data_IF_888127295737
#
_entry.id   IF_888127295737
#
_cell.length_a   1.000
_cell.length_b   1.000
_cell.length_c   1.000
_cell.angle_alpha   90.00
_cell.angle_beta   90.00
_cell.angle_gamma   90.00
#
_symmetry.space_group_name_H-M   'P 1'
#
loop_
_entity.id
_entity.type
_entity.pdbx_description
1 polymer ?
#
# COMPACT_ATOMS: atom_id res chain seq x y z
N UNK A 1 1.12 19.90 -3.12
CA UNK A 1 0.56 18.97 -3.01
C UNK A 1 1.44 17.78 -4.50
N UNK A 2 1.92 16.74 -3.89
CA UNK A 2 2.43 15.60 -4.92
C UNK A 2 1.94 15.16 -5.27
N UNK A 3 0.48 14.74 -4.64
CA UNK A 3 -0.26 13.52 -5.37
C UNK A 3 -2.02 14.10 -4.22
N UNK A 4 -2.94 13.58 -5.31
CA UNK A 4 -4.38 14.06 -4.94
C UNK A 4 -5.10 12.95 -5.59
N UNK A 5 -6.27 12.37 -5.13
CA UNK A 5 -6.81 11.23 -5.76
C UNK A 5 -8.47 11.49 -5.34
N UNK A 6 -9.17 11.14 -6.54
CA UNK A 6 -10.71 11.40 -6.21
C UNK A 6 -11.74 10.40 -6.65
N UNK A 7 -12.39 10.04 -5.86
CA UNK A 7 -13.54 8.99 -5.93
C UNK A 7 -15.08 9.58 -6.74
N UNK A 8 -15.05 9.10 -8.02
CA UNK A 8 -16.47 10.34 -8.18
C UNK A 8 -17.51 8.98 -8.21
N UNK A 9 -18.82 9.77 -6.70
CA UNK A 9 -19.45 9.50 -6.08
C UNK A 9 -20.66 10.05 -6.89
N UNK A 10 -20.21 11.13 -7.07
CA UNK A 10 -21.58 12.06 -7.86
C UNK A 10 -21.38 13.32 -8.18
N UNK A 11 -22.64 14.32 -8.55
CA UNK A 11 -22.20 15.72 -9.06
C UNK A 11 -21.33 16.40 -8.44
N UNK A 12 -20.87 16.42 -7.08
CA UNK A 12 -20.12 17.47 -6.36
C UNK A 12 -18.58 16.91 -6.89
N UNK A 13 -18.37 16.19 -7.18
CA UNK A 13 -16.95 15.08 -6.80
C UNK A 13 -16.53 15.70 -8.60
N UNK A 14 -17.59 15.34 -9.33
CA UNK A 14 -17.20 16.27 -10.96
C UNK A 14 -17.03 17.41 -11.04
N UNK A 15 -17.73 18.30 -10.66
CA UNK A 15 -17.22 19.34 -10.30
C UNK A 15 -15.74 20.06 -9.74
N UNK A 16 -15.71 19.08 -8.69
CA UNK A 16 -14.38 19.20 -7.81
C UNK A 16 -13.38 19.01 -9.21
N UNK A 17 -13.54 17.23 -10.12
CA UNK A 17 -12.45 17.07 -10.59
C UNK A 17 -12.43 18.32 -11.79
N UNK A 18 -12.85 19.07 -12.08
CA UNK A 18 -13.18 19.84 -13.25
C UNK A 18 -11.58 21.14 -12.65
N UNK A 19 -12.52 21.03 -11.35
CA UNK A 19 -12.13 22.56 -10.94
C UNK A 19 -10.77 22.27 -10.89
N UNK A 20 -10.27 20.78 -10.50
CA UNK A 20 -8.86 20.54 -10.09
C UNK A 20 -7.81 20.99 -11.66
N UNK A 21 -8.18 20.00 -12.30
CA UNK A 21 -8.04 19.96 -14.32
C UNK A 21 -7.49 21.46 -14.28
N UNK A 22 -8.64 22.36 -14.12
CA UNK A 22 -8.53 23.87 -14.36
C UNK A 22 -6.94 24.32 -13.87
N UNK A 23 -7.03 24.21 -12.95
CA UNK A 23 -5.30 24.91 -11.99
C UNK A 23 -4.22 23.73 -12.08
N UNK A 24 -4.58 22.40 -12.50
CA UNK A 24 -3.48 21.85 -12.37
C UNK A 24 -2.35 22.91 -13.54
N UNK A 25 -0.72 22.55 -12.94
CA UNK A 25 0.45 22.89 -13.74
C UNK A 25 0.92 22.09 -14.84
N UNK A 26 1.25 22.70 -15.69
CA UNK A 26 1.73 21.92 -16.83
C UNK A 26 2.73 20.72 -17.40
N UNK A 27 2.05 19.36 -17.29
CA UNK A 27 3.01 18.41 -17.34
C UNK A 27 2.14 17.57 -16.05
N UNK A 28 1.31 18.07 -15.94
CA UNK A 28 0.36 17.34 -14.88
C UNK A 28 -0.58 16.22 -15.53
N UNK A 29 -0.44 14.75 -15.34
CA UNK A 29 -1.23 13.78 -15.91
C UNK A 29 -2.29 13.25 -14.77
N UNK A 30 -3.65 13.55 -15.74
CA UNK A 30 -5.04 12.62 -15.15
C UNK A 30 -4.91 11.43 -15.84
N UNK A 31 -5.70 10.52 -14.70
CA UNK A 31 -6.14 8.79 -14.95
C UNK A 31 -7.55 8.82 -14.50
N UNK A 32 -8.32 8.48 -15.15
CA UNK A 32 -9.55 8.00 -15.07
C UNK A 32 -9.97 6.56 -14.98
N UNK A 33 -9.55 5.90 -13.84
CA UNK A 33 -10.24 4.58 -13.64
C UNK A 33 -12.04 4.46 -13.36
N UNK A 34 -12.41 3.52 -13.93
CA UNK A 34 -13.47 2.49 -13.62
C UNK A 34 -13.54 2.17 -12.11
N UNK A 35 -14.34 2.57 -11.07
CA UNK A 35 -14.53 1.85 -10.02
C UNK A 35 -14.40 0.21 -10.04
N UNK A 36 -13.11 -0.36 -9.70
CA UNK A 36 -13.14 -1.86 -9.78
C UNK A 36 -14.48 -2.42 -8.46
N UNK A 37 -15.73 -3.03 -8.94
CA UNK A 37 -16.43 -3.67 -7.86
C UNK A 37 -15.79 -4.34 -6.71
N UNK A 38 -13.91 -5.01 -6.72
CA UNK A 38 -13.23 -5.26 -5.84
C UNK A 38 -12.36 -4.36 -5.70
N UNK A 39 -11.97 -3.82 -4.28
CA UNK A 39 -10.89 -3.42 -4.18
C UNK A 39 -9.71 -4.49 -4.87
N UNK A 40 -8.78 -3.51 -5.68
CA UNK A 40 -7.26 -4.56 -6.36
C UNK A 40 -7.19 -5.48 -4.84
N UNK A 41 -6.47 -6.09 -5.17
CA UNK A 41 -5.55 -7.00 -3.80
C UNK A 41 -4.51 -6.15 -3.66
N UNK A 42 -3.91 -5.30 -4.24
CA UNK A 42 -2.97 -3.96 -3.57
C UNK A 42 -3.20 -3.16 -2.85
N UNK A 43 -4.73 -2.51 -3.04
CA UNK A 43 -5.57 -1.41 -2.41
C UNK A 43 -5.71 -2.45 -1.01
N UNK A 44 -6.24 -3.73 -0.98
CA UNK A 44 -6.68 -4.13 0.05
C UNK A 44 -5.31 -4.42 0.99
N UNK A 45 -4.26 -4.88 0.59
CA UNK A 45 -2.89 -4.64 1.30
C UNK A 45 -2.48 -3.65 2.02
N UNK A 46 -2.98 -2.61 1.26
CA UNK A 46 -2.59 -1.33 1.98
C UNK A 46 -3.25 -0.52 3.02
N UNK A 47 -4.98 -1.16 2.77
CA UNK A 47 -5.58 -1.13 4.05
C UNK A 47 -4.60 -1.98 5.25
N UNK A 48 -4.82 -3.19 5.26
CA UNK A 48 -4.16 -3.99 6.27
C UNK A 48 -2.91 -3.56 6.89
N UNK A 49 -2.31 -2.63 5.98
CA UNK A 49 -0.84 -2.78 6.43
C UNK A 49 -1.27 -1.12 6.86
N UNK A 50 -2.23 -0.42 6.90
CA UNK A 50 -1.93 0.66 7.96
C UNK A 50 -3.07 0.30 9.09
N UNK A 51 -3.59 -0.82 9.10
CA UNK A 51 -4.34 -1.35 10.26
C UNK A 51 -3.43 -1.49 11.24
N UNK A 52 -2.77 -2.83 10.70
CA UNK A 52 -1.69 -3.32 11.56
C UNK A 52 -0.35 -2.09 11.89
N UNK A 53 -0.12 -1.15 11.43
CA UNK A 53 0.79 0.05 11.53
C UNK A 53 -0.11 1.00 12.87
N UNK A 54 -0.95 1.38 13.08
CA UNK A 54 -1.86 1.72 13.54
C UNK A 54 -2.41 1.14 14.91
N UNK A 55 -2.22 -0.21 14.98
CA UNK A 55 -2.74 -0.81 16.03
C UNK A 55 -1.47 -1.30 17.06
N UNK A 56 -0.33 -1.94 16.45
CA UNK A 56 1.06 -2.60 17.03
C UNK A 56 2.17 -1.86 16.64
N UNK A 57 3.22 -2.13 17.26
CA UNK A 57 4.30 -2.12 17.50
C UNK A 57 4.78 -3.39 17.18
N UNK A 58 6.65 -3.55 16.77
CA UNK A 58 7.41 -4.72 16.58
C UNK A 58 8.26 -4.17 17.58
N UNK A 59 8.66 -5.52 18.36
CA UNK A 59 10.08 -5.12 18.97
C UNK A 59 10.15 -3.27 19.58
N UNK A 60 9.19 -3.17 20.07
CA UNK A 60 8.74 -2.09 20.76
C UNK A 60 9.32 -0.77 20.25
N UNK A 61 9.02 -0.60 18.63
CA UNK A 61 9.22 0.55 17.95
C UNK A 61 7.78 0.00 16.96
N UNK A 62 7.50 1.48 16.36
CA UNK A 62 6.52 1.86 15.71
C UNK A 62 6.94 2.08 14.13
N UNK A 63 6.73 1.44 12.92
CA UNK A 63 6.90 1.27 11.92
C UNK A 63 5.27 2.07 11.31
N UNK A 64 5.95 2.40 10.10
CA UNK A 64 5.17 2.72 8.99
C UNK A 64 4.54 1.66 8.10
N UNK A 65 3.23 1.70 7.55
CA UNK A 65 2.74 0.82 5.94
C UNK A 65 3.34 0.46 5.05
N UNK A 66 4.30 0.99 4.79
CA UNK A 66 5.49 0.91 3.63
C UNK A 66 6.50 -0.04 4.17
N UNK A 67 7.33 0.38 5.71
CA UNK A 67 8.10 -0.37 6.22
C UNK A 67 7.43 -1.83 6.67
N UNK A 68 6.39 -1.91 7.36
CA UNK A 68 5.56 -3.18 7.49
C UNK A 68 5.72 -4.03 6.27
N UNK A 69 4.98 -3.73 5.30
CA UNK A 69 5.23 -4.27 3.90
C UNK A 69 6.69 -5.14 3.78
N UNK A 70 8.16 -4.89 4.22
CA UNK A 70 8.53 -5.17 3.88
C UNK A 70 8.86 -5.81 5.21
N UNK A 71 8.49 -5.92 6.34
CA UNK A 71 8.79 -6.87 7.33
C UNK A 71 7.83 -8.33 6.72
N UNK A 72 6.53 -8.03 6.62
CA UNK A 72 6.02 -9.05 5.48
C UNK A 72 6.32 -9.85 4.33
N UNK A 73 6.75 -9.14 3.17
CA UNK A 73 7.57 -9.74 2.36
C UNK A 73 8.22 -10.76 2.62
N UNK A 74 9.32 -10.25 3.50
CA UNK A 74 10.60 -10.73 4.07
C UNK A 74 10.05 -11.83 4.78
N UNK A 75 9.13 -12.32 5.63
CA UNK A 75 8.80 -13.19 6.17
C UNK A 75 7.93 -14.18 5.32
N UNK A 76 7.53 -13.99 4.22
CA UNK A 76 7.01 -14.92 3.22
C UNK A 76 8.24 -15.60 2.46
N UNK A 77 9.63 -14.92 3.10
CA UNK A 77 10.72 -15.68 2.11
C UNK A 77 11.24 -14.59 0.76
N UNK A 78 10.70 -13.83 0.74
CA UNK A 78 11.58 -12.50 -0.11
C UNK A 78 12.76 -12.25 0.27
N UNK A 79 13.90 -12.45 -0.28
CA UNK A 79 15.37 -12.28 -0.20
C UNK A 79 15.42 -10.76 -0.19
N UNK A 80 15.73 -10.15 0.53
CA UNK A 80 16.96 -9.17 0.21
C UNK A 80 18.14 -8.74 0.21
N UNK A 81 18.64 -8.17 -0.37
CA UNK A 81 20.23 -8.42 -0.95
C UNK A 81 21.18 -6.42 -0.65
N UNK A 82 22.16 -6.36 0.30
CA UNK A 82 22.52 -5.67 0.52
C UNK A 82 23.34 -5.23 -0.52
N UNK A 83 23.39 -3.71 -1.01
CA UNK A 83 24.01 -3.43 -2.16
C UNK A 83 25.13 -2.44 -1.51
N UNK A 84 26.59 -2.88 -2.00
CA UNK A 84 27.61 -1.21 -1.70
C UNK A 84 27.29 0.14 -2.04
N UNK A 85 27.02 1.21 -1.62
CA UNK A 85 26.41 2.49 -2.08
C UNK A 85 27.76 2.99 -2.80
N UNK A 86 27.72 3.64 -3.72
CA UNK A 86 28.88 3.90 -4.70
C UNK A 86 29.69 4.72 -4.14
N UNK A 87 29.45 5.71 -2.72
CA UNK A 87 30.29 6.54 -2.30
C UNK A 87 31.20 5.52 -1.07
N UNK A 88 31.01 4.24 -1.37
CA UNK A 88 31.50 3.54 -0.07
C UNK A 88 31.01 4.10 1.22
N UNK A 89 30.07 4.64 1.32
CA UNK A 89 29.84 4.71 3.20
C UNK A 89 29.01 3.87 3.75
N UNK A 90 28.36 2.72 2.95
CA UNK A 90 27.46 2.49 3.45
C UNK A 90 26.43 1.03 2.64
N UNK A 91 26.26 -0.07 3.08
CA UNK A 91 24.81 -0.79 2.20
C UNK A 91 23.33 0.05 2.05
N UNK A 92 23.23 -0.32 0.86
CA UNK A 92 21.64 0.04 0.73
C UNK A 92 21.04 -1.13 0.80
N UNK A 93 19.93 -1.58 1.12
CA UNK A 93 18.68 -2.70 1.48
C UNK A 93 17.98 -2.95 -0.18
N UNK A 94 18.44 -3.52 -1.49
CA UNK A 94 17.53 -3.83 -2.55
C UNK A 94 17.04 -5.28 -2.28
N UNK A 95 15.23 -4.88 -1.94
CA UNK A 95 14.41 -5.80 -1.75
C UNK A 95 13.64 -5.74 -3.06
N UNK A 96 12.70 -6.92 -3.32
CA UNK A 96 11.77 -7.27 -4.16
C UNK A 96 10.74 -6.23 -3.85
N UNK A 97 9.79 -5.61 -4.88
CA UNK A 97 8.44 -4.71 -4.85
C UNK A 97 7.43 -5.78 -4.62
N UNK A 98 6.65 -5.32 -3.68
CA UNK A 98 5.41 -6.01 -3.89
C UNK A 98 4.80 -5.55 -5.32
N UNK A 99 5.22 -5.09 -6.23
CA UNK A 99 4.66 -4.57 -8.12
C UNK A 99 5.18 -5.88 -8.50
N UNK A 100 6.20 -6.58 -7.77
CA UNK A 100 6.72 -7.86 -9.77
C UNK A 100 6.13 -8.73 -8.45
N UNK A 101 4.91 -9.19 -7.75
CA UNK A 101 4.40 -10.11 -7.47
C UNK A 101 3.56 -10.28 -8.10
N UNK A 102 3.00 -11.96 -8.50
CA UNK A 102 2.27 -12.31 -8.85
C UNK A 102 0.74 -12.27 -8.31
N UNK A 103 -0.36 -13.29 -9.02
CA UNK A 103 -1.68 -12.72 -8.20
C UNK A 103 -1.89 -13.94 -7.10
N UNK A 104 -0.60 -15.03 -7.37
CA UNK A 104 -1.18 -16.07 -6.38
C UNK A 104 -0.01 -15.53 -5.13
N UNK A 105 1.15 -15.30 -5.59
CA UNK A 105 1.66 -14.52 -4.07
C UNK A 105 1.44 -13.12 -3.64
N UNK A 106 0.98 -12.22 -4.11
CA UNK A 106 0.04 -11.25 -3.83
C UNK A 106 -1.29 -11.92 -2.63
N UNK A 107 -2.03 -12.84 -2.77
CA UNK A 107 -2.61 -13.60 -2.24
C UNK A 107 -2.14 -13.94 -1.32
N UNK A 108 -1.33 -14.93 -1.29
CA UNK A 108 -0.20 -15.59 0.39
C UNK A 108 0.02 -14.61 1.34
N UNK A 109 0.75 -13.50 0.18
CA UNK A 109 0.86 -12.28 1.14
C UNK A 109 -0.32 -11.82 2.33
N UNK A 110 -1.26 -11.73 1.62
CA UNK A 110 -2.68 -11.07 2.13
C UNK A 110 -3.23 -12.13 3.20
N UNK A 111 -2.56 -13.11 2.75
CA UNK A 111 -3.57 -14.60 3.90
C UNK A 111 -2.16 -14.30 4.96
N UNK A 112 -0.96 -14.75 4.91
CA UNK A 112 -0.15 -14.06 6.10
C UNK A 112 -0.30 -13.19 7.03
N UNK A 113 -0.70 -11.88 6.31
CA UNK A 113 -0.87 -10.95 7.19
C UNK A 113 -2.27 -10.81 8.22
N UNK A 114 -3.27 -11.62 7.57
CA UNK A 114 -4.52 -12.38 8.80
C UNK A 114 -4.07 -12.74 9.06
N UNK A 115 -3.98 -14.33 8.92
CA UNK A 115 -3.18 -14.76 10.37
C UNK A 115 -2.47 -14.26 11.07
N UNK A 116 -1.01 -13.41 10.68
CA UNK A 116 -0.49 -12.81 11.90
C UNK A 116 -1.02 -11.91 12.93
N UNK A 117 -1.88 -10.83 11.81
CA UNK A 117 -2.99 -9.94 12.58
C UNK A 117 -4.01 -10.81 13.46
N UNK A 118 -4.74 -11.89 13.51
CA UNK A 118 -5.38 -12.48 13.86
C UNK A 118 -4.67 -13.17 15.09
N UNK A 119 -3.11 -13.29 15.49
CA UNK A 119 -2.20 -13.95 16.49
C UNK A 119 -1.90 -12.29 17.47
N UNK A 120 -1.85 -11.56 16.89
CA UNK A 120 -1.43 -9.96 17.44
C UNK A 120 -2.52 -9.30 17.39
N UNK A 121 -3.86 -9.90 17.78
CA UNK A 121 -5.29 -9.50 17.96
C UNK A 121 -5.35 -8.21 17.40
N UNK A 122 -5.02 -7.87 15.96
CA UNK A 122 -5.16 -6.95 15.07
C UNK A 122 -6.84 -7.24 14.48
N UNK A 123 -7.35 -5.80 14.73
CA UNK A 123 -8.73 -5.37 14.00
C UNK A 123 -8.89 -5.10 12.62
N UNK A 124 -8.81 -5.97 11.74
CA UNK A 124 -8.61 -5.41 10.11
C UNK A 124 -9.99 -4.81 9.25
N UNK A 125 -10.27 -3.70 9.21
CA UNK A 125 -11.33 -2.89 8.78
C UNK A 125 -11.37 -3.20 6.86
N UNK A 126 -12.46 -4.58 7.10
CA UNK A 126 -12.47 -4.93 5.74
C UNK A 126 -13.75 -3.86 5.12
N UNK A 127 -12.94 -2.78 4.20
CA UNK A 127 -14.09 -1.89 3.30
C UNK A 127 -14.39 -2.53 2.09
N UNK A 128 -14.84 -4.22 2.63
CA UNK A 128 -16.10 -4.73 1.24
C UNK A 128 -17.35 -4.77 1.87
N UNK A 129 -17.93 -4.12 2.92
CA UNK A 129 -18.53 -4.34 3.24
C UNK A 129 -19.46 -2.82 3.21
N UNK A 130 -19.70 -2.30 2.10
CA UNK A 130 -20.23 -1.19 1.54
C UNK A 130 -21.17 -2.02 0.14
N UNK A 131 -22.78 -2.72 0.97
CA UNK A 131 -23.30 -3.10 0.07
C UNK A 131 -24.11 -2.09 -0.72
#
# INVERSE_FOLDING_TARGET
MTRAVLILNGADDRAKAVHWANIAPVGTRLEFKKPRRTLPQNDRMWAMLTDIASQTDHNGRRYSPDQWKVLFLHACGREVQFLPALDNSTFIPWGQSSRDLSKEEMSELIDFMHGWGAENGIVFHDRAEAA
#
